data_IF_423692141798
#
_entry.id   IF_423692141798
#
_cell.length_a   1.000
_cell.length_b   1.000
_cell.length_c   1.000
_cell.angle_alpha   90.00
_cell.angle_beta   90.00
_cell.angle_gamma   90.00
#
_symmetry.space_group_name_H-M   'P 1'
#
loop_
_entity.id
_entity.type
_entity.pdbx_description
1 polymer ?
#
# COMPACT_ATOMS: atom_id res chain seq x y z
N UNK A 1 16.04 -20.49 -11.32
CA UNK A 1 14.87 -20.10 -10.17
C UNK A 1 14.26 -21.59 -10.04
N UNK A 2 14.16 -22.12 -8.55
CA UNK A 2 13.49 -23.46 -8.45
C UNK A 2 12.02 -23.68 -8.24
N UNK A 3 11.30 -24.53 -8.30
CA UNK A 3 9.82 -24.56 -8.56
C UNK A 3 9.33 -23.53 -7.23
N UNK A 4 9.82 -23.68 -6.17
CA UNK A 4 9.75 -22.92 -4.87
C UNK A 4 9.81 -20.96 -4.90
N UNK A 5 11.02 -21.01 -5.59
CA UNK A 5 11.44 -19.41 -6.17
C UNK A 5 10.22 -19.24 -6.92
N UNK A 6 9.64 -20.08 -7.44
CA UNK A 6 8.82 -19.04 -8.89
C UNK A 6 7.34 -19.06 -8.23
N UNK A 7 6.69 -20.15 -7.50
CA UNK A 7 5.80 -20.00 -6.93
C UNK A 7 5.81 -18.80 -5.45
N UNK A 8 6.76 -18.88 -5.27
CA UNK A 8 7.02 -17.56 -4.37
C UNK A 8 6.91 -16.13 -4.77
N UNK A 9 7.23 -16.14 -5.90
CA UNK A 9 7.55 -15.22 -7.05
C UNK A 9 5.79 -14.38 -7.53
N UNK A 10 5.18 -15.75 -8.33
CA UNK A 10 3.94 -15.54 -8.52
C UNK A 10 2.88 -15.24 -7.28
N UNK A 11 2.93 -15.48 -6.32
CA UNK A 11 1.98 -15.28 -5.31
C UNK A 11 2.48 -13.82 -4.83
N UNK A 12 3.59 -13.16 -5.27
CA UNK A 12 4.30 -11.94 -4.44
C UNK A 12 3.84 -10.95 -5.71
N UNK A 13 3.47 -11.53 -7.14
CA UNK A 13 2.56 -10.68 -8.26
C UNK A 13 1.48 -10.69 -7.65
N UNK A 14 0.77 -11.33 -7.76
CA UNK A 14 -1.23 -11.52 -7.01
C UNK A 14 -0.89 -10.79 -6.19
N UNK A 15 -0.15 -10.41 -4.79
CA UNK A 15 0.30 -9.65 -3.41
C UNK A 15 0.13 -8.14 -4.23
N UNK A 16 0.78 -8.14 -5.33
CA UNK A 16 1.23 -6.49 -5.71
C UNK A 16 -0.06 -5.79 -6.56
N UNK A 17 -0.66 -6.70 -7.33
CA UNK A 17 -1.87 -6.92 -7.48
C UNK A 17 -3.04 -6.10 -6.78
N UNK A 18 -3.27 -6.67 -6.16
CA UNK A 18 -4.21 -6.38 -4.70
C UNK A 18 -3.72 -5.24 -4.52
N UNK A 19 -2.06 -4.57 -4.04
CA UNK A 19 -1.57 -3.41 -3.72
C UNK A 19 -1.86 -2.41 -4.50
N UNK A 20 -2.07 -2.45 -5.81
CA UNK A 20 -2.34 -1.45 -6.42
C UNK A 20 -3.65 -1.32 -6.82
N UNK A 21 -4.28 -2.24 -7.02
CA UNK A 21 -5.68 -1.99 -6.78
C UNK A 21 -6.42 -1.04 -5.49
N UNK A 22 -5.99 -1.28 -4.61
CA UNK A 22 -6.00 -0.64 -3.69
C UNK A 22 -5.28 0.84 -3.61
N UNK A 23 -4.25 1.12 -3.71
CA UNK A 23 -3.67 2.29 -3.94
C UNK A 23 -4.43 3.29 -4.87
N UNK A 24 -4.63 2.67 -6.11
CA UNK A 24 -5.38 3.22 -7.45
C UNK A 24 -6.88 3.60 -6.41
N UNK A 25 -7.42 2.92 -5.52
CA UNK A 25 -8.94 3.14 -5.31
C UNK A 25 -8.64 4.54 -4.04
N UNK A 26 -7.80 4.34 -3.05
CA UNK A 26 -7.53 5.02 -2.59
C UNK A 26 -6.97 6.43 -2.89
N UNK A 27 -6.51 7.01 -4.45
CA UNK A 27 -5.95 7.73 -4.58
C UNK A 27 -7.36 8.40 -6.05
N UNK A 28 -8.55 7.56 -5.98
CA UNK A 28 -9.72 7.79 -6.89
C UNK A 28 -10.38 8.88 -5.60
N UNK A 29 -10.57 8.00 -4.46
CA UNK A 29 -11.52 8.68 -3.73
C UNK A 29 -10.88 10.14 -3.02
N UNK A 30 -9.49 10.29 -2.79
CA UNK A 30 -8.50 10.95 -2.27
C UNK A 30 -8.92 12.64 -3.46
N UNK A 31 -8.66 12.28 -4.46
CA UNK A 31 -8.66 13.15 -5.98
C UNK A 31 -10.76 13.94 -5.53
N UNK A 32 -11.41 13.06 -5.07
CA UNK A 32 -12.71 13.47 -4.96
C UNK A 32 -13.20 14.01 -3.37
N UNK A 33 -12.07 14.16 -2.57
CA UNK A 33 -12.49 13.85 -1.81
C UNK A 33 -12.67 15.52 -0.98
N UNK A 34 -13.57 16.34 -0.19
CA UNK A 34 -14.44 17.10 -0.36
C UNK A 34 -14.93 17.32 1.57
N UNK A 35 -15.10 18.48 2.29
CA UNK A 35 -15.47 18.27 3.45
C UNK A 35 -16.53 17.34 4.23
N UNK A 36 -17.65 17.85 3.04
CA UNK A 36 -18.95 16.79 3.41
C UNK A 36 -18.52 15.75 3.41
N UNK A 37 -17.72 15.10 2.08
CA UNK A 37 -18.23 13.66 2.12
C UNK A 37 -16.44 12.88 3.34
N UNK A 38 -15.84 13.44 3.59
CA UNK A 38 -14.62 13.41 4.46
C UNK A 38 -15.07 12.16 5.48
N UNK A 39 -15.58 12.32 6.22
CA UNK A 39 -16.11 11.34 7.32
C UNK A 39 -16.42 10.27 6.68
N UNK A 40 -17.27 10.10 5.81
CA UNK A 40 -17.36 8.45 5.13
C UNK A 40 -15.76 8.17 4.31
N UNK A 41 -15.41 9.24 3.48
CA UNK A 41 -14.42 8.08 3.02
C UNK A 41 -12.86 7.97 2.88
N UNK A 42 -12.91 8.87 4.68
CA UNK A 42 -11.02 8.67 4.74
C UNK A 42 -11.30 7.59 5.26
N UNK A 43 -11.94 7.01 6.08
CA UNK A 43 -12.16 5.90 6.48
C UNK A 43 -11.62 4.25 5.35
N UNK A 44 -12.31 4.43 4.07
CA UNK A 44 -12.49 3.66 2.88
C UNK A 44 -10.63 3.51 2.42
N UNK A 45 -10.11 4.89 2.66
CA UNK A 45 -8.72 5.03 2.28
C UNK A 45 -7.53 4.87 2.82
N UNK A 46 -7.51 4.47 4.42
CA UNK A 46 -6.85 4.46 5.40
C UNK A 46 -7.26 3.00 5.31
N UNK A 47 -8.22 1.75 5.01
CA UNK A 47 -8.60 0.54 5.06
C UNK A 47 -7.84 0.57 4.11
N UNK A 48 -7.50 0.76 2.47
CA UNK A 48 -6.82 0.38 1.35
C UNK A 48 -5.47 0.15 1.61
N UNK A 49 -4.66 1.88 2.16
CA UNK A 49 -3.69 1.95 2.16
C UNK A 49 -3.18 0.87 3.09
N UNK A 50 -3.60 1.22 4.50
CA UNK A 50 -3.46 -0.40 5.24
C UNK A 50 -3.61 -2.05 4.51
N UNK A 51 -4.14 -2.13 3.32
CA UNK A 51 -4.09 -3.75 2.73
C UNK A 51 -2.96 -3.52 2.21
N UNK A 52 -2.96 -2.53 1.28
CA UNK A 52 -1.52 -2.25 0.45
C UNK A 52 -0.25 -2.75 1.21
N UNK A 53 -0.13 -2.17 2.14
CA UNK A 53 0.76 -2.60 3.12
C UNK A 53 0.89 -4.41 3.48
N UNK A 54 -0.11 -4.41 3.58
CA UNK A 54 -0.36 -6.11 4.27
C UNK A 54 -0.37 -6.77 3.05
N UNK A 55 -0.46 -6.61 2.21
CA UNK A 55 0.15 -7.68 0.63
C UNK A 55 1.63 -6.88 0.48
N UNK A 56 1.85 -6.21 0.59
CA UNK A 56 3.19 -5.87 0.57
C UNK A 56 4.16 -6.75 1.46
N UNK A 57 3.83 -6.93 2.66
CA UNK A 57 4.62 -7.71 4.01
C UNK A 57 4.21 -9.22 3.54
N UNK A 58 3.22 -9.85 3.22
CA UNK A 58 2.57 -10.64 3.15
C UNK A 58 3.88 -11.48 1.68
N UNK A 59 3.53 -10.38 0.57
CA UNK A 59 5.30 -10.66 -0.45
C UNK A 59 6.43 -11.13 0.46
N UNK A 60 6.56 -10.42 0.85
CA UNK A 60 7.86 -11.02 1.40
C UNK A 60 8.57 -11.94 2.45
N UNK A 61 7.06 -12.02 2.84
CA UNK A 61 6.86 -13.60 3.87
C UNK A 61 6.80 -14.78 3.34
N UNK A 62 6.14 -14.74 1.89
CA UNK A 62 6.18 -16.22 0.77
C UNK A 62 7.74 -16.03 0.60
N UNK A 63 8.80 -14.98 0.58
CA UNK A 63 10.09 -15.58 0.38
C UNK A 63 11.36 -15.93 1.48
N UNK A 64 10.61 -16.23 2.89
CA UNK A 64 11.49 -16.49 4.26
C UNK A 64 11.87 -18.02 3.96
N UNK A 65 11.29 -18.79 3.39
CA UNK A 65 11.34 -20.26 3.66
C UNK A 65 12.20 -20.82 1.86
N UNK A 66 12.82 -19.63 0.87
CA UNK A 66 13.11 -19.84 -0.43
C UNK A 66 15.06 -19.84 -0.37
N UNK A 67 15.36 -20.05 -1.21
CA UNK A 67 16.63 -20.06 -1.50
C UNK A 67 16.90 -18.70 -1.77
N UNK A 68 17.90 -18.09 -1.15
CA UNK A 68 18.17 -16.20 -1.09
C UNK A 68 18.84 -16.72 -2.39
N UNK A 69 18.84 -16.45 -4.19
CA UNK A 69 19.34 -16.49 -4.94
C UNK A 69 19.19 -14.60 -5.29
N UNK A 70 19.96 -14.61 -6.32
CA UNK A 70 20.20 -12.70 -6.69
C UNK A 70 18.66 -11.94 -7.04
N UNK A 71 17.94 -12.87 -7.97
CA UNK A 71 16.94 -12.58 -8.08
C UNK A 71 15.65 -12.17 -7.10
N UNK A 72 15.63 -13.26 -6.16
CA UNK A 72 15.07 -13.02 -4.86
C UNK A 72 15.06 -11.84 -3.93
N UNK A 73 16.25 -11.69 -3.48
CA UNK A 73 17.36 -10.32 -2.88
C UNK A 73 16.55 -8.87 -3.59
N UNK A 74 16.55 -9.09 -5.01
CA UNK A 74 16.16 -7.90 -5.73
C UNK A 74 14.81 -7.71 -5.70
N UNK A 75 14.29 -8.71 -5.52
CA UNK A 75 12.81 -8.79 -5.21
C UNK A 75 12.39 -7.45 -3.80
N UNK A 76 12.89 -8.54 -3.08
CA UNK A 76 12.63 -8.51 -1.29
C UNK A 76 13.23 -6.68 -1.40
N UNK A 77 14.22 -6.33 -1.80
CA UNK A 77 14.78 -4.83 -1.50
C UNK A 77 13.76 -4.09 -2.50
N UNK A 78 13.34 -4.22 -3.40
CA UNK A 78 12.54 -3.26 -4.05
C UNK A 78 10.77 -3.35 -3.31
N UNK A 79 10.50 -4.52 -3.39
CA UNK A 79 9.35 -4.75 -2.08
C UNK A 79 9.38 -3.62 -0.86
N UNK A 80 10.65 -3.78 -0.14
CA UNK A 80 10.62 -3.14 1.18
C UNK A 80 11.21 -1.57 0.89
N UNK A 81 11.65 -1.90 -0.34
CA UNK A 81 11.64 0.12 -0.52
C UNK A 81 10.13 0.73 -0.87
N UNK A 82 9.24 0.11 -1.55
CA UNK A 82 7.92 0.13 -1.72
C UNK A 82 7.08 0.50 -0.62
N UNK A 83 6.90 -1.02 0.46
CA UNK A 83 6.23 -0.65 1.72
C UNK A 83 6.95 0.50 2.61
N UNK A 84 8.56 0.95 2.32
CA UNK A 84 8.48 2.47 3.08
C UNK A 84 7.47 3.55 2.62
N UNK A 85 7.46 3.68 1.04
CA UNK A 85 6.28 4.59 0.51
C UNK A 85 4.90 4.46 1.21
N UNK A 86 4.66 3.65 0.76
CA UNK A 86 2.80 3.02 1.15
C UNK A 86 2.98 3.74 3.05
N UNK A 87 3.77 3.00 3.78
CA UNK A 87 3.43 3.62 5.44
C UNK A 87 3.67 5.05 5.35
N UNK A 88 4.84 5.63 4.60
CA UNK A 88 4.61 6.89 4.65
C UNK A 88 3.03 7.67 4.41
N UNK A 89 2.78 7.19 3.41
CA UNK A 89 1.22 7.49 2.50
C UNK A 89 0.39 7.13 3.76
N UNK A 90 0.28 5.71 4.19
CA UNK A 90 -0.63 5.65 5.70
C UNK A 90 -0.40 6.67 6.95
N UNK A 91 0.74 6.84 6.84
CA UNK A 91 1.44 7.62 7.75
C UNK A 91 0.05 8.96 7.70
N UNK A 92 0.71 9.93 5.99
CA UNK A 92 -0.30 10.86 5.75
C UNK A 92 -1.47 11.13 6.14
N UNK A 93 -2.26 9.75 5.22
CA UNK A 93 -3.65 9.78 5.68
C UNK A 93 -4.34 9.59 7.30
N UNK A 94 -3.71 9.13 8.00
CA UNK A 94 -3.96 8.60 9.41
C UNK A 94 -3.27 10.26 10.07
N UNK A 95 -2.81 11.00 10.00
CA UNK A 95 -2.83 12.04 10.45
C UNK A 95 -3.93 13.36 9.09
N UNK A 96 -4.37 13.58 8.32
CA UNK A 96 -5.67 13.85 7.78
C UNK A 96 -6.65 13.16 8.47
N UNK A 97 -7.08 11.88 8.64
CA UNK A 97 -8.25 11.49 9.30
C UNK A 97 -8.01 12.25 10.42
N UNK A 98 -6.75 12.05 11.60
CA UNK A 98 -6.93 12.74 12.49
C UNK A 98 -7.33 14.57 12.91
N UNK A 99 -7.03 15.46 11.82
CA UNK A 99 -7.11 16.76 11.47
C UNK A 99 -8.74 16.85 11.50
N UNK A 100 -8.76 16.01 10.05
CA UNK A 100 -10.24 16.38 9.80
C UNK A 100 -10.31 17.35 8.70
N UNK A 101 -11.98 17.89 8.73
CA UNK A 101 -12.00 18.28 6.89
C UNK A 101 -11.67 19.43 6.70
N UNK A 102 -11.17 20.14 8.18
CA UNK A 102 -10.71 21.87 8.38
C UNK A 102 -9.59 22.15 7.62
N UNK A 103 -8.84 20.53 7.52
CA UNK A 103 -7.08 20.88 6.72
C UNK A 103 -7.50 21.00 4.86
N UNK A 104 -8.64 20.38 4.83
CA UNK A 104 -9.25 20.72 3.30
C UNK A 104 -9.73 21.92 2.85
N UNK A 105 -9.84 22.91 3.76
CA UNK A 105 -10.93 24.27 3.56
C UNK A 105 -9.84 25.22 3.39
N UNK A 106 -8.52 24.84 4.27
CA UNK A 106 -7.48 26.09 4.04
C UNK A 106 -6.65 25.78 2.88
N UNK A 107 -6.58 24.30 1.99
CA UNK A 107 -6.27 24.05 0.49
C UNK A 107 -6.84 24.69 -0.38
N UNK A 108 -7.87 25.83 -0.83
CA UNK A 108 -8.48 26.58 -1.01
C UNK A 108 -7.94 27.37 -1.82
N UNK A 109 -6.73 27.38 -2.75
CA UNK A 109 -6.60 28.60 -3.44
C UNK A 109 -7.16 29.80 -4.14
#
# INVERSE_FOLDING_TARGET
MRGRNRIALSDCIDCFQDAIDNLHDSLNVLRSLTGKTFGSKIGDITTWVSGALTDQDTCLDGFDSVQNIRQVTLVQNLVTYVTYVTSNALALVSKLATTGPESLINLRW
#
